data_IF_940980141265
#
_entry.id   IF_940980141265
#
_cell.length_a   1.000
_cell.length_b   1.000
_cell.length_c   1.000
_cell.angle_alpha   90.00
_cell.angle_beta   90.00
_cell.angle_gamma   90.00
#
_symmetry.space_group_name_H-M   'P 1'
#
loop_
_entity.id
_entity.type
_entity.pdbx_description
1 polymer ?
#
# COMPACT_ATOMS: atom_id res chain seq x y z
N UNK A 1 -10.59 -4.28 0.34
CA UNK A 1 -10.59 -3.19 0.12
C UNK A 1 -10.14 -3.78 -1.65
N UNK A 2 -11.00 -2.93 -2.39
CA UNK A 2 -10.59 -3.01 -3.93
C UNK A 2 -9.54 -2.24 -4.79
N UNK A 3 -8.84 -1.58 -3.68
CA UNK A 3 -7.27 -1.21 -3.94
C UNK A 3 -6.37 -1.38 -3.93
N UNK A 4 -5.55 -0.94 -5.13
CA UNK A 4 -4.18 -1.45 -5.48
C UNK A 4 -3.15 -0.67 -4.90
N UNK A 5 -2.14 -0.84 -4.35
CA UNK A 5 -0.84 0.21 -3.79
C UNK A 5 0.06 -0.39 -5.35
N UNK A 6 0.61 0.60 -5.82
CA UNK A 6 1.99 0.17 -6.92
C UNK A 6 3.32 1.01 -7.05
N UNK A 7 4.34 -0.04 -6.24
CA UNK A 7 5.46 0.87 -6.12
C UNK A 7 6.61 1.19 -7.09
N UNK A 8 7.05 2.19 -6.90
CA UNK A 8 8.31 2.78 -7.86
C UNK A 8 8.88 1.56 -8.83
N UNK A 9 8.91 0.04 -8.35
CA UNK A 9 9.31 -0.74 -9.14
C UNK A 9 8.84 -1.15 -9.69
N UNK A 10 7.18 -0.73 -9.87
CA UNK A 10 6.27 -1.52 -11.05
C UNK A 10 5.25 -2.73 -9.59
N UNK A 11 5.84 -3.03 -9.02
CA UNK A 11 5.18 -3.75 -8.39
C UNK A 11 3.99 -3.63 -7.84
N UNK A 12 2.79 -4.38 -7.96
CA UNK A 12 1.41 -3.81 -7.38
C UNK A 12 0.96 -4.85 -6.17
N UNK A 13 0.78 -4.12 -5.21
CA UNK A 13 -0.13 -5.39 -4.02
C UNK A 13 -1.33 -4.94 -3.83
N UNK A 14 -2.07 -5.45 -3.52
CA UNK A 14 -3.54 -5.47 -2.38
C UNK A 14 -3.71 -4.98 -1.38
N UNK A 15 -4.34 -3.57 -1.51
CA UNK A 15 -4.36 -2.76 -0.06
C UNK A 15 -5.64 -3.76 0.73
N UNK A 16 -5.03 -3.81 1.74
CA UNK A 16 -5.92 -4.53 2.99
C UNK A 16 -6.99 -3.84 3.76
N UNK A 17 -6.13 -2.88 4.38
CA UNK A 17 -6.48 -1.53 4.95
C UNK A 17 -5.86 -0.88 5.29
N UNK A 18 -5.88 0.69 5.35
CA UNK A 18 -5.35 2.06 5.90
C UNK A 18 -5.93 2.33 7.37
N UNK A 19 -4.26 2.53 8.32
CA UNK A 19 -4.59 2.06 9.50
C UNK A 19 -5.26 3.97 9.84
N UNK A 20 -5.09 3.82 11.18
CA UNK A 20 -5.32 5.27 12.01
C UNK A 20 -3.83 6.71 11.40
N UNK A 21 -2.95 5.60 11.71
CA UNK A 21 -1.72 6.46 11.33
C UNK A 21 -1.59 6.81 9.93
N UNK A 22 -2.57 6.31 8.59
CA UNK A 22 -2.19 6.79 7.48
C UNK A 22 -1.39 5.44 6.59
N UNK A 23 -0.94 4.71 7.68
CA UNK A 23 -0.14 3.17 7.12
C UNK A 23 -0.63 2.73 6.34
N UNK A 24 -0.59 1.86 5.03
CA UNK A 24 -1.38 1.35 4.09
C UNK A 24 -0.79 -0.13 4.30
N UNK A 25 -1.50 -1.26 4.87
CA UNK A 25 -1.57 -3.04 4.93
C UNK A 25 -1.25 -3.38 3.74
N UNK A 26 -0.71 -4.26 3.11
CA UNK A 26 -0.41 -5.36 1.95
C UNK A 26 -1.31 -6.65 2.41
N UNK A 27 -1.97 -7.09 1.37
CA UNK A 27 -2.46 -8.71 1.61
C UNK A 27 -1.13 -9.28 1.24
N UNK A 28 -0.39 -9.05 0.29
CA UNK A 28 0.24 -9.82 0.37
C UNK A 28 1.57 -10.15 0.85
N UNK A 29 2.40 -9.15 1.26
CA UNK A 29 3.43 -9.03 1.98
C UNK A 29 3.65 -8.96 4.01
N UNK A 30 2.24 -8.73 4.37
CA UNK A 30 2.27 -8.32 5.53
C UNK A 30 2.58 -7.03 6.15
N UNK A 31 3.20 -6.27 5.36
CA UNK A 31 3.96 -5.01 5.08
C UNK A 31 3.35 -3.54 5.52
N UNK A 32 3.59 -2.91 6.33
CA UNK A 32 2.40 -1.68 6.01
C UNK A 32 3.46 -0.73 5.12
N UNK A 33 2.65 -0.20 3.92
CA UNK A 33 3.50 0.73 3.55
C UNK A 33 3.36 2.47 4.48
N UNK A 34 4.52 3.45 4.56
CA UNK A 34 4.57 4.58 5.02
C UNK A 34 4.58 5.67 4.34
N UNK A 35 3.76 6.55 4.51
CA UNK A 35 3.33 7.20 3.49
C UNK A 35 4.62 8.39 2.79
N UNK A 36 5.37 8.71 4.70
CA UNK A 36 6.10 9.59 4.22
C UNK A 36 7.69 8.87 3.97
N UNK A 37 7.76 7.86 4.00
CA UNK A 37 9.07 7.11 3.55
C UNK A 37 9.45 6.19 2.45
N UNK A 38 8.21 5.89 2.04
CA UNK A 38 7.55 4.58 0.81
C UNK A 38 6.94 5.41 -0.10
N UNK A 39 7.64 5.18 -1.39
CA UNK A 39 6.66 5.95 -2.61
C UNK A 39 6.19 5.29 -3.30
N UNK A 40 4.79 5.23 -3.64
CA UNK A 40 3.90 4.47 -4.00
C UNK A 40 2.66 5.52 -4.69
N UNK A 41 2.20 4.40 -5.55
CA UNK A 41 0.51 5.11 -5.93
C UNK A 41 -0.94 4.15 -5.40
N UNK A 42 -2.02 4.87 -5.09
CA UNK A 42 -2.77 3.98 -4.73
C UNK A 42 -3.73 3.96 -6.26
N UNK A 43 -4.03 2.93 -6.71
CA UNK A 43 -5.27 2.88 -8.03
C UNK A 43 -5.95 2.21 -7.42
N UNK A 44 -7.15 1.97 -8.31
CA UNK A 44 -8.47 1.70 -7.65
C UNK A 44 -8.85 1.47 -8.94
#
# INVERSE_FOLDING_TARGET
MDWQAKRLEGKIFTVRFIDSAGQIHLEETGIALIPSVDEYEIVK
#
